data_IF_852678898220
#
_entry.id   IF_852678898220
#
_cell.length_a   1.000
_cell.length_b   1.000
_cell.length_c   1.000
_cell.angle_alpha   90.00
_cell.angle_beta   90.00
_cell.angle_gamma   90.00
#
_symmetry.space_group_name_H-M   'P 1'
#
loop_
_entity.id
_entity.type
_entity.pdbx_description
1 polymer ?
#
# COMPACT_ATOMS: atom_id res chain seq x y z
N UNK A 1 -18.94 0.48 21.25
CA UNK A 1 -20.46 1.13 20.94
C UNK A 1 -20.38 2.02 21.49
N UNK A 2 -21.52 3.22 20.93
CA UNK A 2 -21.71 4.62 21.06
C UNK A 2 -22.92 4.73 20.77
N UNK A 3 -23.78 5.82 21.20
CA UNK A 3 -24.81 5.77 21.01
C UNK A 3 -25.28 6.86 20.64
N UNK A 4 -25.96 7.19 19.00
CA UNK A 4 -26.29 8.31 19.05
C UNK A 4 -27.52 9.53 19.14
N UNK A 5 -27.37 10.75 18.95
CA UNK A 5 -28.29 11.54 19.57
C UNK A 5 -30.07 11.15 19.78
N UNK A 6 -30.49 10.47 19.12
CA UNK A 6 -31.76 9.58 18.92
C UNK A 6 -31.80 7.94 19.98
N UNK A 7 -30.47 8.12 20.40
CA UNK A 7 -30.70 6.68 21.64
C UNK A 7 -30.13 5.39 20.62
N UNK A 8 -29.92 5.56 19.36
CA UNK A 8 -29.59 4.35 18.75
C UNK A 8 -28.42 4.13 18.66
N UNK A 9 -27.67 2.50 19.24
CA UNK A 9 -26.80 2.06 19.60
C UNK A 9 -26.25 2.17 18.08
N UNK A 10 -24.42 2.01 17.92
CA UNK A 10 -24.18 1.74 16.94
C UNK A 10 -22.30 0.92 17.22
N UNK A 11 -21.62 0.36 16.37
CA UNK A 11 -20.48 -0.07 16.07
C UNK A 11 -19.56 1.21 15.95
N UNK A 12 -18.53 1.57 16.86
CA UNK A 12 -17.76 2.70 16.01
C UNK A 12 -16.69 1.59 15.65
N UNK A 13 -16.07 1.67 14.33
CA UNK A 13 -15.12 1.15 13.73
C UNK A 13 -13.87 2.47 14.12
N UNK A 14 -12.48 1.83 14.08
CA UNK A 14 -11.45 2.64 13.89
C UNK A 14 -11.15 3.10 12.25
N UNK A 15 -10.70 4.21 12.45
CA UNK A 15 -10.66 4.76 11.00
C UNK A 15 -9.66 3.93 9.78
N UNK A 16 -9.87 3.92 8.67
CA UNK A 16 -9.54 2.64 7.58
C UNK A 16 -9.24 3.91 6.70
N UNK A 17 -8.04 3.89 5.98
CA UNK A 17 -8.14 4.56 4.56
C UNK A 17 -7.57 3.49 3.57
N UNK A 18 -7.88 4.06 2.41
CA UNK A 18 -7.22 3.59 1.45
C UNK A 18 -6.19 4.59 0.45
N UNK A 19 -4.87 3.60 0.18
CA UNK A 19 -4.17 4.44 -0.90
C UNK A 19 -3.22 3.83 -1.74
N UNK A 20 -2.72 4.33 -2.47
CA UNK A 20 -2.14 3.15 -3.55
C UNK A 20 -0.66 3.99 -3.91
N UNK A 21 0.77 2.90 -3.75
CA UNK A 21 2.20 3.60 -3.95
C UNK A 21 2.93 2.38 -5.07
N UNK A 22 4.01 2.77 -5.38
CA UNK A 22 4.93 1.71 -5.89
C UNK A 22 5.48 1.32 -5.14
N UNK A 23 5.36 -0.01 -5.02
CA UNK A 23 6.36 -0.66 -3.83
C UNK A 23 7.10 -2.18 -4.52
N UNK A 24 7.81 -2.61 -3.79
CA UNK A 24 8.38 -4.29 -4.67
C UNK A 24 7.55 -5.30 -4.88
N UNK A 25 7.64 -5.23 -6.09
CA UNK A 25 6.31 -6.42 -6.61
C UNK A 25 7.11 -7.54 -5.82
N UNK A 26 5.64 -8.34 -4.91
CA UNK A 26 5.68 -9.68 -4.19
C UNK A 26 5.40 -10.88 -4.91
N UNK A 27 5.08 -10.75 -5.99
CA UNK A 27 4.78 -11.88 -7.06
C UNK A 27 5.77 -12.20 -7.95
N UNK A 28 7.32 -11.78 -8.13
CA UNK A 28 8.28 -12.11 -9.07
C UNK A 28 7.84 -13.48 -9.30
N UNK A 29 7.98 -13.78 -10.92
CA UNK A 29 8.29 -14.83 -11.55
C UNK A 29 8.70 -14.13 -12.75
N UNK A 30 8.95 -15.56 -14.00
CA UNK A 30 9.33 -15.75 -15.32
C UNK A 30 8.38 -14.63 -16.02
N UNK A 31 7.52 -15.08 -16.00
CA UNK A 31 5.93 -13.78 -16.40
C UNK A 31 5.74 -12.91 -15.70
N UNK A 32 6.18 -12.29 -14.48
CA UNK A 32 6.27 -10.95 -14.38
C UNK A 32 7.44 -10.84 -13.11
N UNK A 33 8.53 -10.40 -14.09
CA UNK A 33 9.58 -9.85 -13.81
C UNK A 33 9.89 -8.60 -13.01
N UNK A 34 9.06 -7.59 -13.11
CA UNK A 34 9.11 -6.71 -13.36
C UNK A 34 9.59 -6.11 -11.49
N UNK A 35 10.92 -5.28 -11.18
CA UNK A 35 11.21 -5.30 -9.89
C UNK A 35 9.95 -4.57 -8.90
N UNK A 36 8.78 -3.12 -9.55
CA UNK A 36 8.04 -3.00 -8.38
C UNK A 36 6.26 -3.30 -9.33
N UNK A 37 5.59 -2.58 -8.45
CA UNK A 37 4.38 -3.25 -8.77
C UNK A 37 3.48 -2.01 -7.82
N UNK A 38 2.31 -2.06 -9.07
CA UNK A 38 1.12 -1.03 -8.03
C UNK A 38 0.81 -1.84 -6.59
N UNK A 39 1.15 -1.27 -5.37
CA UNK A 39 0.68 -2.22 -4.34
C UNK A 39 -0.72 -0.86 -3.74
N UNK A 40 -1.80 -1.54 -2.71
CA UNK A 40 -2.76 -0.80 -2.28
C UNK A 40 -2.56 -1.41 -0.62
N UNK A 41 -2.76 -0.34 -0.02
CA UNK A 41 -3.45 -0.45 1.17
C UNK A 41 -4.45 -0.93 1.34
N UNK A 42 -4.72 -2.57 2.26
CA UNK A 42 -5.93 -3.35 2.61
C UNK A 42 -6.32 -3.03 4.09
N UNK A 43 -8.03 -2.40 4.56
CA UNK A 43 -7.89 -2.09 5.96
C UNK A 43 -7.59 -3.49 6.66
N UNK A 44 -7.09 -4.11 7.52
CA UNK A 44 -6.76 -4.91 8.25
C UNK A 44 -6.31 -4.85 9.15
N UNK A 45 -6.56 -5.33 10.42
CA UNK A 45 -5.90 -5.15 11.85
C UNK A 45 -5.56 -6.66 12.53
N UNK A 46 -4.52 -6.92 13.20
CA UNK A 46 -4.49 -7.95 14.13
C UNK A 46 -5.64 -8.24 14.91
N UNK A 47 -6.21 -7.45 15.69
CA UNK A 47 -8.14 -7.67 15.95
C UNK A 47 -9.14 -7.52 15.02
N UNK A 48 -8.94 -7.39 14.10
CA UNK A 48 -9.95 -7.69 12.81
C UNK A 48 -10.93 -8.73 13.21
N UNK A 49 -10.93 -9.91 13.31
CA UNK A 49 -11.27 -11.29 13.85
C UNK A 49 -12.50 -11.40 15.23
N UNK A 50 -11.54 -9.95 16.13
CA UNK A 50 -11.52 -10.80 17.66
C UNK A 50 -12.90 -10.74 18.44
N UNK A 51 -13.90 -10.04 17.58
CA UNK A 51 -15.51 -10.05 18.12
C UNK A 51 -16.08 -11.94 17.49
N UNK A 52 -15.09 -12.50 16.67
CA UNK A 52 -15.73 -13.70 16.59
C UNK A 52 -14.92 -15.16 16.61
N UNK A 53 -13.17 -14.81 16.76
CA UNK A 53 -12.36 -15.60 17.29
C UNK A 53 -11.63 -14.23 17.95
N UNK A 54 -11.10 -14.90 18.97
CA UNK A 54 -10.44 -13.98 19.75
C UNK A 54 -8.75 -14.33 19.49
N UNK A 55 -7.93 -13.91 19.02
CA UNK A 55 -6.45 -13.76 17.97
C UNK A 55 -6.92 -14.93 16.64
N UNK A 56 -8.24 -14.66 15.68
CA UNK A 56 -7.64 -15.18 14.91
C UNK A 56 -7.17 -15.11 13.39
N UNK A 57 -6.35 -13.64 13.75
CA UNK A 57 -5.27 -13.43 12.91
C UNK A 57 -3.88 -13.80 13.82
N UNK A 58 -3.88 -15.03 14.23
CA UNK A 58 -2.30 -15.41 15.23
C UNK A 58 -1.11 -14.86 14.21
N UNK A 59 -0.84 -15.32 12.91
CA UNK A 59 -0.35 -15.05 11.96
C UNK A 59 -0.31 -13.91 10.91
N UNK A 60 -1.01 -12.77 11.40
CA UNK A 60 -0.83 -11.64 10.80
C UNK A 60 0.36 -11.10 9.57
N UNK A 61 1.50 -11.39 10.12
CA UNK A 61 2.70 -10.75 9.40
C UNK A 61 2.77 -11.80 7.87
N UNK A 62 2.83 -12.82 7.95
CA UNK A 62 2.08 -14.05 6.95
C UNK A 62 2.34 -13.04 5.78
N UNK A 63 1.82 -12.51 5.89
CA UNK A 63 1.09 -11.42 4.13
C UNK A 63 0.99 -10.04 4.17
N UNK A 64 1.01 -9.56 3.16
CA UNK A 64 1.58 -7.87 3.63
C UNK A 64 0.23 -7.09 3.88
N UNK A 65 0.02 -6.10 3.83
CA UNK A 65 -1.46 -5.58 4.47
C UNK A 65 -1.00 -4.32 2.78
N UNK A 66 0.11 -4.45 2.47
CA UNK A 66 0.04 -3.47 1.28
C UNK A 66 -0.06 -5.13 0.21
N UNK A 67 -0.87 -5.12 -0.55
CA UNK A 67 -1.11 -5.70 -1.70
C UNK A 67 -1.04 -5.72 -3.04
N UNK A 68 -0.48 -6.20 -3.81
CA UNK A 68 -0.69 -6.01 -5.46
C UNK A 68 -2.05 -5.61 -5.79
N UNK A 69 -2.13 -4.48 -6.81
CA UNK A 69 -3.22 -3.83 -6.93
C UNK A 69 -3.11 -4.23 -8.87
N UNK A 70 -4.24 -4.28 -9.43
CA UNK A 70 -4.44 -4.39 -10.40
C UNK A 70 -5.58 -3.71 -10.99
N UNK A 71 -4.96 -2.25 -11.32
CA UNK A 71 -6.49 -1.02 -11.90
C UNK A 71 -6.65 -1.50 -12.94
N UNK A 72 -7.79 -1.61 -13.16
CA UNK A 72 -8.40 -2.04 -14.91
C UNK A 72 -8.34 -0.86 -15.33
N UNK A 73 -8.10 0.27 -15.09
CA UNK A 73 -8.49 1.49 -15.86
C UNK A 73 -7.08 1.99 -16.48
N UNK A 74 -7.17 1.80 -17.63
CA UNK A 74 -5.75 2.98 -18.58
C UNK A 74 -5.87 3.92 -18.83
N UNK A 75 -5.51 5.10 -18.62
CA UNK A 75 -5.43 6.52 -19.26
C UNK A 75 -4.30 5.95 -20.19
N UNK A 76 -4.29 7.15 -21.21
CA UNK A 76 -3.00 7.32 -22.12
C UNK A 76 -2.31 8.25 -21.34
N UNK A 77 -3.07 9.69 -20.96
CA UNK A 77 -1.80 10.90 -20.30
C UNK A 77 -2.36 10.61 -19.00
N UNK A 78 -1.31 11.14 -17.78
CA UNK A 78 -2.04 11.26 -16.17
C UNK A 78 -0.66 11.97 -16.06
N UNK A 79 -0.75 12.60 -15.01
CA UNK A 79 -0.14 13.28 -14.09
C UNK A 79 1.60 12.68 -14.35
N UNK A 80 2.07 11.12 -14.19
CA UNK A 80 2.45 10.14 -13.51
C UNK A 80 3.44 10.20 -15.06
N UNK A 81 2.94 10.55 -15.98
CA UNK A 81 3.32 9.98 -17.57
C UNK A 81 3.61 10.73 -18.13
N UNK A 82 3.21 12.38 -17.91
CA UNK A 82 3.75 13.52 -18.04
C UNK A 82 5.22 13.82 -18.32
N UNK A 83 5.89 13.37 -17.87
CA UNK A 83 7.14 13.49 -17.82
C UNK A 83 8.20 12.72 -16.86
N UNK A 84 8.92 11.99 -17.52
CA UNK A 84 10.38 11.32 -16.49
C UNK A 84 10.59 11.57 -15.12
N UNK A 85 10.49 12.81 -15.12
CA UNK A 85 10.55 12.69 -13.22
C UNK A 85 9.47 13.17 -12.46
N UNK A 86 8.20 12.80 -13.27
CA UNK A 86 7.19 12.85 -12.40
C UNK A 86 7.13 11.15 -11.53
N UNK A 87 7.95 10.64 -11.86
CA UNK A 87 7.96 9.31 -10.78
C UNK A 87 9.06 9.11 -10.42
N UNK A 88 10.49 9.34 -11.45
CA UNK A 88 12.06 9.35 -10.93
C UNK A 88 12.33 10.31 -10.09
N UNK A 89 12.96 10.04 -8.92
CA UNK A 89 12.95 10.55 -7.71
C UNK A 89 12.20 11.33 -6.91
N UNK A 90 10.81 10.75 -6.99
CA UNK A 90 9.85 11.39 -6.37
C UNK A 90 9.37 10.48 -5.70
N UNK A 91 9.90 10.44 -4.25
CA UNK A 91 9.75 9.33 -3.10
C UNK A 91 8.16 9.51 -2.57
N UNK A 92 7.33 10.30 -2.98
CA UNK A 92 5.73 10.40 -2.45
C UNK A 92 4.94 8.81 -2.93
N UNK A 93 5.68 8.77 -4.33
CA UNK A 93 4.66 7.64 -5.18
C UNK A 93 5.73 6.34 -4.53
N UNK A 94 6.65 6.32 -3.76
CA UNK A 94 6.63 4.72 -3.01
C UNK A 94 6.68 4.15 -2.12
N UNK A 95 6.32 3.23 -1.97
CA UNK A 95 6.05 2.67 -0.45
C UNK A 95 7.27 2.83 0.10
N UNK A 96 7.44 3.63 0.88
CA UNK A 96 8.27 3.95 2.03
C UNK A 96 8.26 3.19 3.67
N UNK A 97 9.14 2.72 4.27
CA UNK A 97 8.81 2.63 5.92
C UNK A 97 8.43 3.42 6.45
N UNK A 98 8.00 5.21 5.96
CA UNK A 98 7.70 5.99 7.18
C UNK A 98 5.84 5.59 6.20
N UNK A 99 5.75 5.21 5.34
CA UNK A 99 4.09 5.32 5.04
C UNK A 99 3.40 3.74 5.47
N UNK A 100 4.10 3.27 5.94
CA UNK A 100 3.95 1.79 7.13
C UNK A 100 3.05 2.22 8.36
N UNK A 101 2.62 2.01 9.01
CA UNK A 101 2.10 1.70 10.85
C UNK A 101 2.86 0.80 11.06
N UNK A 102 3.35 1.55 12.21
CA UNK A 102 4.39 0.61 13.06
C UNK A 102 3.97 -0.72 12.96
N UNK A 103 2.52 -1.17 13.45
CA UNK A 103 2.18 -2.94 13.62
C UNK A 103 2.33 -3.45 12.58
N UNK A 104 2.61 -2.90 11.53
CA UNK A 104 2.31 -3.31 10.09
C UNK A 104 3.58 -3.41 9.40
N UNK A 105 4.84 -3.02 10.25
CA UNK A 105 6.38 -3.01 9.67
C UNK A 105 6.72 -4.72 8.97
N UNK A 106 6.73 -5.28 9.54
CA UNK A 106 7.04 -6.58 9.63
C UNK A 106 6.21 -7.08 8.80
N UNK A 107 5.16 -7.62 8.77
CA UNK A 107 4.29 -7.95 7.42
C UNK A 107 4.62 -7.30 6.05
N UNK A 108 4.91 -5.81 5.99
CA UNK A 108 5.39 -5.38 4.79
C UNK A 108 6.76 -5.05 4.59
N UNK A 109 7.92 -5.53 5.22
CA UNK A 109 9.07 -5.39 5.05
C UNK A 109 9.32 -5.86 3.67
N UNK A 110 8.98 -7.09 2.61
CA UNK A 110 8.89 -7.36 1.66
C UNK A 110 8.94 -6.71 0.61
N UNK A 111 7.93 -5.55 0.56
CA UNK A 111 7.19 -4.81 -0.66
C UNK A 111 7.43 -3.47 0.07
N UNK A 112 8.44 -2.76 0.74
CA UNK A 112 9.11 -1.41 1.30
C UNK A 112 9.91 -1.46 0.48
N UNK A 113 10.02 -0.09 -0.58
CA UNK A 113 11.08 0.31 -1.26
C UNK A 113 12.38 0.86 -0.57
N UNK A 114 13.51 0.32 -0.76
CA UNK A 114 14.89 1.14 -0.04
C UNK A 114 14.71 2.50 -0.83
N UNK A 115 15.00 3.49 -0.31
CA UNK A 115 15.33 4.88 -0.92
C UNK A 115 16.34 4.57 -1.93
N UNK A 116 17.46 4.15 -1.77
CA UNK A 116 18.56 3.87 -3.32
C UNK A 116 17.99 3.12 -3.92
N UNK A 117 16.92 2.17 -4.20
CA UNK A 117 16.43 1.68 -4.99
C UNK A 117 15.73 2.45 -6.56
N UNK A 118 14.97 3.73 -5.49
CA UNK A 118 13.89 4.73 -6.35
C UNK A 118 15.02 5.12 -7.98
N UNK A 119 14.20 5.36 -8.20
CA UNK A 119 15.24 5.83 -9.84
C UNK A 119 16.04 7.25 -9.83
N UNK A 120 16.92 7.83 -9.83
CA UNK A 120 17.25 8.73 -9.65
C UNK A 120 16.86 9.27 -10.97
N UNK A 121 16.74 10.85 -11.04
CA UNK A 121 16.12 12.21 -11.91
C UNK A 121 16.76 12.07 -12.91
N UNK A 122 16.16 12.14 -14.06
CA UNK A 122 16.82 11.66 -15.24
C UNK A 122 17.23 13.43 -15.99
N UNK A 123 18.03 13.63 -16.93
CA UNK A 123 18.52 14.62 -16.85
C UNK A 123 17.58 15.29 -18.12
N UNK A 124 17.76 14.29 -19.27
CA UNK A 124 16.85 14.33 -20.37
C UNK A 124 15.35 14.08 -20.32
N UNK A 125 14.82 15.18 -20.45
CA UNK A 125 13.34 14.62 -20.37
C UNK A 125 12.22 14.82 -22.06
N UNK A 126 11.88 13.95 -22.20
CA UNK A 126 11.04 14.10 -23.75
C UNK A 126 10.10 15.59 -23.92
N UNK A 127 10.64 16.06 -25.11
CA UNK A 127 9.12 17.05 -25.59
C UNK A 127 7.73 16.77 -25.67
#
# INVERSE_FOLDING_TARGET
MGEDKNGLTFCKTKASWLDFKIGLNPLKSEKRPEEFAILRHIPVDRGTFDYYVKDGLSNFDTLPTWKLATPHNIRRKTSQNSHCNACHGNESLFLLEKDVEDKEKEANRGVVVPANLIPRKQKWQPK
#
